data_IF_538347674763
#
_entry.id   IF_538347674763
#
_cell.length_a   1.000
_cell.length_b   1.000
_cell.length_c   1.000
_cell.angle_alpha   90.00
_cell.angle_beta   90.00
_cell.angle_gamma   90.00
#
_symmetry.space_group_name_H-M   'P 1'
#
loop_
_entity.id
_entity.type
_entity.pdbx_description
1 polymer ?
#
# COMPACT_ATOMS: atom_id res chain seq x y z
N UNK A 1 16.24 -14.60 8.95
CA UNK A 1 15.68 -13.07 9.76
C UNK A 1 14.53 -12.77 8.94
N UNK A 2 13.63 -13.49 9.35
CA UNK A 2 12.21 -12.67 8.59
C UNK A 2 11.38 -12.85 9.59
N UNK A 3 11.25 -13.91 10.70
CA UNK A 3 10.61 -13.85 12.09
C UNK A 3 9.92 -12.54 13.21
N UNK A 4 11.38 -11.90 13.86
CA UNK A 4 11.96 -11.31 14.54
C UNK A 4 12.39 -10.37 13.93
N UNK A 5 11.76 -9.45 13.10
CA UNK A 5 11.24 -7.86 13.04
C UNK A 5 11.50 -6.54 13.68
N UNK A 6 12.67 -6.00 14.21
CA UNK A 6 12.57 -4.85 14.72
C UNK A 6 11.50 -3.91 14.58
N UNK A 7 10.90 -2.77 15.44
CA UNK A 7 10.00 -2.36 15.21
C UNK A 7 9.81 -1.36 14.17
N UNK A 8 10.95 -0.33 14.20
CA UNK A 8 10.86 0.35 13.03
C UNK A 8 10.75 -0.33 11.30
N UNK A 9 11.23 -1.96 11.10
CA UNK A 9 10.61 -2.10 10.13
C UNK A 9 9.40 -2.72 9.98
N UNK A 10 8.63 -3.30 11.07
CA UNK A 10 7.27 -3.53 11.65
C UNK A 10 6.38 -2.52 10.81
N UNK A 11 6.55 -1.31 11.53
CA UNK A 11 6.10 -0.01 11.03
C UNK A 11 6.04 0.80 9.56
N UNK A 12 7.33 0.23 8.88
CA UNK A 12 7.69 1.05 7.57
C UNK A 12 6.71 -0.46 6.98
N UNK A 13 6.52 -1.56 6.99
CA UNK A 13 6.01 -2.58 6.59
C UNK A 13 4.45 -2.79 6.53
N UNK A 14 3.90 -2.22 7.53
CA UNK A 14 2.68 -1.55 7.99
C UNK A 14 1.91 -0.96 6.78
N UNK A 15 3.00 0.56 7.39
CA UNK A 15 2.67 1.32 6.05
C UNK A 15 2.46 1.10 4.69
N UNK A 16 3.72 0.20 4.24
CA UNK A 16 3.84 -0.26 3.33
C UNK A 16 2.33 -0.75 2.39
N UNK A 17 1.79 -1.95 3.61
CA UNK A 17 0.28 -2.74 3.75
C UNK A 17 -0.66 -1.72 3.47
N UNK A 18 -0.71 -0.67 4.37
CA UNK A 18 -2.08 0.14 4.22
C UNK A 18 -2.12 0.94 2.65
N UNK A 19 -0.71 1.40 2.29
CA UNK A 19 -1.07 2.34 0.68
C UNK A 19 -1.09 1.18 -0.26
N UNK A 20 -1.11 -0.34 0.41
CA UNK A 20 -0.99 -1.30 -1.23
C UNK A 20 -3.00 -1.11 -1.46
N UNK A 21 -3.85 -0.15 -1.59
CA UNK A 21 -5.29 -0.60 -1.69
C UNK A 21 -5.44 0.74 -2.74
N UNK A 22 -6.71 0.52 -3.28
CA UNK A 22 -7.77 0.92 -4.14
C UNK A 22 -8.22 2.40 -3.42
N UNK A 23 -8.60 3.86 -4.01
CA UNK A 23 -9.40 4.79 -3.32
C UNK A 23 -10.66 4.24 -2.97
N UNK A 24 -10.77 4.63 -1.57
CA UNK A 24 -12.49 3.69 -1.39
C UNK A 24 -13.56 4.62 -2.32
N UNK A 25 -14.89 4.31 -2.45
CA UNK A 25 -15.68 4.37 -3.21
C UNK A 25 -15.80 5.86 -3.04
N UNK A 26 -16.64 6.25 -2.28
CA UNK A 26 -16.94 7.80 -1.90
C UNK A 26 -16.00 8.94 -2.46
N UNK A 27 -14.38 8.66 -2.57
CA UNK A 27 -13.33 9.04 -3.16
C UNK A 27 -14.13 9.64 -4.87
N UNK A 28 -14.08 8.26 -5.23
CA UNK A 28 -14.33 7.72 -6.52
C UNK A 28 -15.65 8.38 -7.12
N UNK A 29 -16.49 8.84 -6.23
CA UNK A 29 -18.26 9.38 -6.58
C UNK A 29 -17.57 10.60 -6.59
N UNK A 30 -17.20 11.60 -4.67
CA UNK A 30 -16.75 12.75 -4.77
C UNK A 30 -16.26 13.39 -6.25
N UNK A 31 -14.88 12.54 -6.89
CA UNK A 31 -14.22 12.74 -7.78
C UNK A 31 -14.73 12.44 -9.56
N UNK A 32 -16.18 12.08 -9.04
CA UNK A 32 -16.83 12.09 -10.47
C UNK A 32 -15.04 10.49 -11.68
N UNK A 33 -15.77 9.97 -10.72
CA UNK A 33 -14.38 9.03 -11.34
C UNK A 33 -12.75 9.06 -11.97
N UNK A 34 -12.81 10.44 -11.56
CA UNK A 34 -11.27 10.27 -12.28
C UNK A 34 -10.24 10.27 -11.29
N UNK A 35 -10.12 9.87 -10.27
CA UNK A 35 -9.30 9.02 -8.94
C UNK A 35 -9.45 7.46 -8.84
N UNK A 36 -9.49 6.43 -9.65
CA UNK A 36 -9.82 5.51 -9.52
C UNK A 36 -8.58 4.44 -9.25
N UNK A 37 -7.70 4.82 -9.71
CA UNK A 37 -6.57 4.15 -8.98
C UNK A 37 -5.62 4.32 -8.36
N UNK A 38 -4.90 3.74 -7.12
CA UNK A 38 -3.62 4.12 -6.64
C UNK A 38 -2.16 4.19 -7.35
N UNK A 39 -1.40 5.42 -7.16
CA UNK A 39 -0.02 4.76 -7.98
C UNK A 39 0.53 4.09 -7.38
N UNK A 40 0.42 3.63 -6.11
CA UNK A 40 1.40 2.75 -5.00
C UNK A 40 0.73 1.15 -4.80
N UNK A 41 0.16 0.78 -5.98
CA UNK A 41 -0.93 -0.37 -6.07
C UNK A 41 0.76 -1.04 -6.63
N UNK A 42 0.84 -2.26 -5.69
CA UNK A 42 2.37 -3.19 -5.95
C UNK A 42 1.71 -5.05 -5.46
N UNK A 43 2.84 -5.42 -6.12
CA UNK A 43 2.55 -6.97 -5.65
C UNK A 43 3.62 -7.84 -5.53
N UNK A 44 3.77 -8.83 -4.85
CA UNK A 44 4.62 -9.13 -4.03
C UNK A 44 5.55 -10.10 -4.90
N UNK A 45 5.33 -10.52 -5.98
CA UNK A 45 5.75 -11.11 -7.26
C UNK A 45 6.92 -9.93 -7.98
N UNK A 46 5.88 -9.03 -8.38
CA UNK A 46 6.84 -7.56 -9.37
C UNK A 46 7.68 -7.16 -8.88
N UNK A 47 7.44 -6.04 -7.70
CA UNK A 47 7.93 -5.35 -6.98
C UNK A 47 8.60 -5.77 -5.29
N UNK A 48 9.63 -5.51 -4.75
CA UNK A 48 10.36 -6.08 -3.81
C UNK A 48 10.38 -4.60 -2.86
N UNK A 49 9.94 -5.24 -1.63
CA UNK A 49 9.99 -3.67 -0.68
C UNK A 49 11.35 -3.69 -0.68
N UNK A 50 12.08 -2.46 -0.48
CA UNK A 50 13.66 -2.49 0.42
C UNK A 50 13.20 -2.08 1.89
N UNK A 51 13.23 -2.63 2.57
CA UNK A 51 12.99 -2.18 4.31
C UNK A 51 13.83 -1.94 4.92
#
# INVERSE_FOLDING_TARGET
>A
MARNKKLGRKLRLAAALRSNRNPPVWVRLKTKNRVTRSPTWRNWRRVKLKA
#
